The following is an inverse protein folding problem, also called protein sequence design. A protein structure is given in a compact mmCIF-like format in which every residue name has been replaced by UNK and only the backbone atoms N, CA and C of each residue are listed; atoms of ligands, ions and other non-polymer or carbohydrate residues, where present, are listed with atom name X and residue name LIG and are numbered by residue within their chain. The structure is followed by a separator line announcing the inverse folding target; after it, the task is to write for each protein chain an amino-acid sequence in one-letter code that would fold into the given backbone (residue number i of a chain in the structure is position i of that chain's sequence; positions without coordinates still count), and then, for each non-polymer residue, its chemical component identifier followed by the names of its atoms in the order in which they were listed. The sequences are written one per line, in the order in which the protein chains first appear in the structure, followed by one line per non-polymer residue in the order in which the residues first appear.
data_IF_242072029293
#
_entry.id   IF_242072029293
#
_cell.length_a   1.000
_cell.length_b   1.000
_cell.length_c   1.000
_cell.angle_alpha   90.00
_cell.angle_beta   90.00
_cell.angle_gamma   90.00
#
_symmetry.space_group_name_H-M   'P 1'
#
loop_
_entity.id
_entity.type
_entity.pdbx_description
1 polymer ?
#
# COMPACT_ATOMS: atom_id res chain seq x y z
N UNK A 1 65.35 -54.80 -39.19
CA UNK A 1 64.32 -55.13 -39.44
C UNK A 1 63.04 -55.47 -38.74
N UNK A 2 63.24 -56.17 -37.57
CA UNK A 2 62.08 -56.38 -36.58
C UNK A 2 62.47 -54.81 -35.70
N UNK A 3 63.33 -54.38 -34.86
CA UNK A 3 63.67 -53.64 -33.90
C UNK A 3 62.89 -52.00 -35.06
N UNK A 4 63.24 -51.73 -36.31
CA UNK A 4 63.03 -50.39 -36.86
C UNK A 4 61.29 -50.06 -36.85
N UNK A 5 60.96 -51.38 -37.09
CA UNK A 5 59.16 -51.58 -37.37
C UNK A 5 58.84 -51.36 -35.83
N UNK A 6 59.29 -51.64 -34.59
CA UNK A 6 59.06 -51.73 -33.18
C UNK A 6 59.37 -50.25 -32.97
N UNK A 7 60.43 -49.68 -33.03
CA UNK A 7 60.81 -47.98 -33.26
C UNK A 7 59.54 -47.22 -33.92
N UNK A 8 59.42 -47.54 -35.27
CA UNK A 8 58.51 -46.70 -36.10
C UNK A 8 57.11 -46.57 -35.04
N UNK A 9 56.62 -47.96 -34.92
CA UNK A 9 55.05 -48.62 -33.93
C UNK A 9 55.13 -46.79 -32.71
N UNK A 10 56.12 -47.39 -32.10
CA UNK A 10 56.45 -46.57 -31.03
C UNK A 10 56.20 -44.72 -30.92
N UNK A 11 57.31 -44.34 -32.28
CA UNK A 11 57.23 -43.14 -32.70
C UNK A 11 55.51 -42.54 -33.10
N UNK A 12 55.07 -43.46 -33.98
CA UNK A 12 53.23 -43.29 -34.16
C UNK A 12 52.37 -42.98 -33.24
N UNK A 13 52.77 -43.86 -31.70
CA UNK A 13 52.07 -44.02 -30.41
C UNK A 13 51.86 -42.99 -29.56
N UNK A 14 53.71 -41.75 -29.94
CA UNK A 14 53.70 -41.03 -29.17
C UNK A 14 53.06 -39.80 -30.03
N UNK A 15 53.15 -39.45 -31.11
CA UNK A 15 52.68 -38.50 -32.67
C UNK A 15 50.93 -38.39 -31.92
N UNK A 16 50.16 -39.87 -31.68
CA UNK A 16 48.97 -39.61 -31.05
C UNK A 16 49.02 -39.46 -30.17
N UNK A 17 49.44 -39.72 -28.80
CA UNK A 17 49.37 -39.21 -27.17
C UNK A 17 49.53 -37.54 -27.56
N UNK A 18 50.55 -36.81 -28.34
CA UNK A 18 50.84 -35.36 -28.37
C UNK A 18 49.68 -34.95 -28.56
N UNK A 19 48.78 -35.33 -30.12
CA UNK A 19 47.51 -34.87 -30.69
C UNK A 19 46.64 -35.12 -29.72
N UNK A 20 46.13 -36.06 -29.18
CA UNK A 20 45.34 -36.39 -27.95
C UNK A 20 45.04 -35.24 -26.99
N UNK A 21 46.93 -35.30 -26.29
CA UNK A 21 47.40 -34.31 -25.40
C UNK A 21 46.94 -33.01 -25.57
N UNK A 22 46.92 -32.68 -26.33
CA UNK A 22 46.53 -31.24 -27.17
C UNK A 22 44.97 -30.46 -27.20
N UNK A 23 44.20 -31.70 -28.16
CA UNK A 23 42.77 -31.46 -27.79
C UNK A 23 42.01 -31.58 -26.21
N UNK A 24 43.03 -32.59 -25.55
CA UNK A 24 42.82 -32.51 -23.83
C UNK A 24 42.81 -31.22 -23.52
N UNK A 25 43.97 -30.48 -23.42
CA UNK A 25 43.72 -29.34 -23.21
C UNK A 25 42.71 -28.40 -23.34
N UNK A 26 42.59 -28.50 -24.78
CA UNK A 26 41.81 -27.34 -25.72
C UNK A 26 40.35 -27.68 -24.76
N UNK A 27 40.21 -28.56 -24.67
CA UNK A 27 38.53 -29.09 -23.56
C UNK A 27 38.66 -28.53 -22.38
N UNK A 28 39.78 -29.02 -22.02
CA UNK A 28 39.77 -28.62 -20.37
C UNK A 28 39.94 -27.07 -20.74
N UNK A 29 40.41 -26.16 -20.82
CA UNK A 29 40.51 -24.32 -20.73
C UNK A 29 38.83 -24.36 -21.07
N UNK A 30 37.98 -24.88 -21.73
CA UNK A 30 36.49 -24.68 -22.05
C UNK A 30 36.10 -25.09 -21.02
N UNK A 31 35.82 -26.17 -20.65
CA UNK A 31 35.68 -26.31 -19.56
C UNK A 31 35.65 -25.88 -18.38
N UNK A 32 36.69 -25.16 -18.19
CA UNK A 32 37.47 -23.92 -17.11
C UNK A 32 36.43 -22.93 -16.88
N UNK A 33 36.43 -22.47 -18.38
CA UNK A 33 35.47 -21.35 -18.63
C UNK A 33 33.99 -21.35 -18.27
N UNK A 34 33.55 -22.52 -18.66
CA UNK A 34 32.18 -22.68 -18.63
C UNK A 34 31.89 -23.21 -16.84
N UNK A 35 32.81 -23.81 -16.71
CA UNK A 35 32.42 -23.92 -14.81
C UNK A 35 32.57 -22.75 -14.31
N UNK A 36 33.24 -21.52 -14.58
CA UNK A 36 33.60 -20.01 -13.81
C UNK A 36 32.10 -19.37 -14.21
N UNK A 37 31.34 -19.38 -15.52
CA UNK A 37 30.57 -18.76 -16.12
C UNK A 37 29.11 -19.46 -15.05
N UNK A 38 29.18 -20.74 -15.34
CA UNK A 38 27.87 -21.46 -14.01
C UNK A 38 27.75 -20.59 -12.72
N UNK A 39 29.42 -20.92 -11.79
CA UNK A 39 28.86 -20.55 -10.99
C UNK A 39 29.26 -18.61 -10.37
N UNK A 40 29.26 -18.31 -11.66
CA UNK A 40 28.60 -16.97 -12.20
C UNK A 40 27.04 -16.25 -12.03
N UNK A 41 26.56 -17.06 -12.71
CA UNK A 41 24.87 -17.68 -13.19
C UNK A 41 24.27 -17.46 -11.38
N UNK A 42 25.00 -19.31 -11.13
CA UNK A 42 24.46 -19.44 -10.22
C UNK A 42 24.29 -18.34 -9.08
N UNK A 43 24.93 -17.63 -8.63
CA UNK A 43 25.25 -16.31 -7.58
C UNK A 43 24.12 -15.34 -8.22
N UNK A 44 24.08 -15.33 -9.40
CA UNK A 44 22.61 -14.10 -9.86
C UNK A 44 21.49 -14.92 -9.61
N UNK A 45 21.20 -16.13 -9.69
CA UNK A 45 20.01 -16.48 -9.12
C UNK A 45 19.67 -16.16 -8.25
N UNK A 46 20.80 -16.62 -7.18
CA UNK A 46 20.35 -16.96 -5.57
C UNK A 46 19.80 -15.22 -5.54
N UNK A 47 20.88 -14.23 -6.00
CA UNK A 47 20.56 -12.72 -5.78
C UNK A 47 19.17 -12.23 -6.19
N UNK A 48 18.54 -13.22 -7.58
CA UNK A 48 17.07 -12.71 -8.02
C UNK A 48 16.47 -13.04 -7.08
N UNK A 49 16.59 -14.27 -6.63
CA UNK A 49 15.49 -15.29 -5.76
C UNK A 49 15.30 -14.42 -4.70
N UNK A 50 16.21 -13.93 -3.91
CA UNK A 50 16.19 -13.28 -2.70
C UNK A 50 15.27 -11.50 -2.18
N UNK A 51 15.92 -10.80 -4.05
CA UNK A 51 15.00 -9.84 -4.83
C UNK A 51 13.74 -10.15 -4.74
N UNK A 52 13.31 -10.83 -5.09
CA UNK A 52 11.64 -11.53 -5.14
C UNK A 52 11.11 -11.49 -3.92
N UNK A 53 11.49 -12.24 -3.17
CA UNK A 53 11.66 -12.65 -1.81
C UNK A 53 11.08 -10.94 -1.05
N UNK A 54 12.20 -10.07 -1.47
CA UNK A 54 12.30 -8.52 -0.39
C UNK A 54 10.57 -7.84 -1.18
N UNK A 55 10.77 -8.00 -2.55
CA UNK A 55 9.53 -7.28 -3.31
C UNK A 55 8.11 -7.89 -2.74
N UNK A 56 8.07 -9.07 -2.57
CA UNK A 56 6.95 -9.91 -2.12
C UNK A 56 6.97 -9.53 -0.58
N UNK A 57 7.87 -9.01 0.25
CA UNK A 57 7.63 -8.46 1.80
C UNK A 57 7.09 -7.24 1.94
N UNK A 58 7.90 -6.50 0.22
CA UNK A 58 7.11 -5.28 0.62
C UNK A 58 5.50 -5.07 0.40
N UNK A 59 4.81 -6.01 -0.84
CA UNK A 59 3.71 -6.22 -1.31
C UNK A 59 3.19 -6.27 -0.38
N UNK A 60 3.24 -6.99 1.14
CA UNK A 60 2.66 -7.78 1.97
C UNK A 60 2.56 -6.02 3.06
N UNK A 61 3.93 -5.50 2.82
CA UNK A 61 3.64 -4.04 4.36
C UNK A 61 2.71 -3.43 3.62
N UNK A 62 2.44 -3.18 2.23
CA UNK A 62 1.32 -1.80 1.66
C UNK A 62 0.37 -2.91 1.62
N UNK A 63 0.09 -3.71 1.44
CA UNK A 63 -1.37 -4.80 1.62
C UNK A 63 -2.06 -4.34 3.58
N UNK A 64 -1.09 -4.16 4.34
CA UNK A 64 -1.34 -3.83 5.95
C UNK A 64 -1.90 -2.51 5.86
N UNK A 65 -0.74 -1.78 5.38
CA UNK A 65 -1.12 -0.42 5.41
C UNK A 65 -2.35 -0.12 4.75
N UNK A 66 -2.81 -0.17 3.32
CA UNK A 66 -4.13 -0.43 3.02
C UNK A 66 -5.66 -0.99 3.93
N UNK A 67 -4.88 -1.85 4.71
CA UNK A 67 -6.02 -2.40 5.60
C UNK A 67 -6.10 -1.34 7.06
N UNK A 68 -5.38 -0.80 7.23
CA UNK A 68 -4.90 -0.09 8.43
C UNK A 68 -6.48 1.30 8.35
N UNK A 69 -5.42 1.55 6.98
CA UNK A 69 -6.13 2.90 6.31
C UNK A 69 -8.09 2.38 6.12
N UNK A 70 -8.01 1.07 5.86
CA UNK A 70 -9.48 1.04 5.61
C UNK A 70 -10.17 1.03 7.28
N UNK A 71 -9.60 0.73 8.14
CA UNK A 71 -10.21 -0.02 9.40
C UNK A 71 -10.38 1.98 9.67
N UNK A 72 -9.47 2.99 9.61
CA UNK A 72 -9.66 4.14 9.84
C UNK A 72 -10.73 5.28 9.28
N UNK A 73 -10.84 4.76 8.56
CA UNK A 73 -12.09 5.17 7.52
C UNK A 73 -13.53 4.70 8.30
N UNK A 74 -13.54 3.50 8.54
CA UNK A 74 -14.81 2.79 9.25
C UNK A 74 -14.77 3.48 10.31
N UNK A 75 -13.97 3.66 11.25
CA UNK A 75 -14.21 4.78 12.24
C UNK A 75 -14.81 5.91 12.27
N UNK A 76 -13.88 6.64 11.36
CA UNK A 76 -14.37 7.52 10.86
C UNK A 76 -16.02 8.02 10.23
N UNK A 77 -16.35 6.98 9.39
CA UNK A 77 -17.84 7.07 8.84
C UNK A 77 -18.74 6.74 10.06
N UNK A 78 -18.90 5.81 11.03
CA UNK A 78 -18.98 5.61 12.30
C UNK A 78 -19.15 6.92 13.05
N UNK A 79 -18.05 7.64 13.45
CA UNK A 79 -17.84 8.84 14.10
C UNK A 79 -18.84 10.14 13.22
N UNK A 80 -19.25 10.03 12.16
CA UNK A 80 -19.82 10.97 11.26
C UNK A 80 -21.10 10.64 11.51
N UNK A 81 -21.72 9.17 11.31
CA UNK A 81 -22.99 8.92 11.81
C UNK A 81 -23.74 9.31 12.88
N UNK A 82 -22.65 8.83 13.88
CA UNK A 82 -23.54 9.27 15.56
C UNK A 82 -23.32 10.73 15.31
N UNK A 83 -22.61 11.45 15.26
CA UNK A 83 -22.69 13.28 14.82
C UNK A 83 -23.81 13.72 14.25
N UNK A 84 -24.06 12.83 12.84
CA UNK A 84 -25.60 13.41 12.37
C UNK A 84 -26.52 12.80 13.21
N UNK A 85 -26.54 11.32 13.62
CA UNK A 85 -28.07 11.03 14.91
C UNK A 85 -28.54 12.34 15.81
N UNK A 86 -27.33 12.60 16.47
CA UNK A 86 -26.97 13.23 17.72
C UNK A 86 -27.51 15.12 17.41
N UNK A 87 -26.58 15.48 16.21
CA UNK A 87 -27.41 16.79 15.50
C UNK A 87 -28.77 16.95 15.61
N UNK A 88 -29.34 15.56 14.65
CA UNK A 88 -31.15 15.79 14.54
C UNK A 88 -31.56 15.73 16.52
N UNK A 89 -31.00 14.96 16.91
CA UNK A 89 -31.63 14.83 18.84
C UNK A 89 -31.60 16.31 18.95
N UNK A 90 -30.64 17.07 18.59
CA UNK A 90 -30.35 18.78 19.39
C UNK A 90 -31.62 19.06 18.54
N UNK A 91 -30.94 19.41 16.74
CA UNK A 91 -32.26 20.28 16.44
C UNK A 91 -33.89 19.77 17.10
N UNK A 92 -34.30 18.63 16.81
CA UNK A 92 -36.11 18.53 17.92
C UNK A 92 -35.58 18.95 18.66
N UNK A 93 -34.65 18.89 19.82
CA UNK A 93 -35.16 19.37 20.87
C UNK A 93 -35.09 21.26 21.20
N UNK A 94 -34.45 21.51 20.15
CA UNK A 94 -34.49 23.38 19.77
C UNK A 94 -35.67 23.43 19.36
N UNK A 95 -36.38 22.93 18.61
CA UNK A 95 -37.40 23.08 17.98
C UNK A 95 -38.79 22.56 18.37
N UNK A 96 -38.69 22.04 19.67
CA UNK A 96 -39.67 21.99 20.65
C UNK A 96 -39.75 22.89 21.80
N UNK A 97 -38.37 23.22 22.34
CA UNK A 97 -38.04 23.99 23.14
C UNK A 97 -38.53 25.80 22.73
N UNK A 98 -38.34 26.21 21.00
CA UNK A 98 -39.03 27.13 20.57
C UNK A 98 -40.58 26.88 20.37
N UNK A 99 -41.14 25.56 19.80
CA UNK A 99 -42.73 25.83 20.26
C UNK A 99 -42.94 25.77 21.55
N UNK A 100 -42.48 25.69 22.48
CA UNK A 100 -43.25 26.46 23.94
C UNK A 100 -41.98 27.77 24.74
N UNK A 101 -41.88 28.04 24.23
CA UNK A 101 -41.28 29.88 23.71
C UNK A 101 -42.10 30.25 23.58
N UNK A 102 -42.53 30.59 22.52
CA UNK A 102 -43.55 31.15 21.73
C UNK A 102 -44.34 31.61 22.29
N UNK A 103 -45.73 30.80 22.86
CA UNK A 103 -46.79 30.81 23.27
C UNK A 103 -46.39 31.90 25.03
N UNK A 104 -45.25 31.20 25.76
CA UNK A 104 -44.83 31.74 26.58
C UNK A 104 -44.45 33.22 26.80
N UNK A 105 -43.38 33.88 26.19
CA UNK A 105 -43.09 34.94 25.94
C UNK A 105 -44.44 35.83 24.94
N UNK A 106 -45.53 35.48 24.46
CA UNK A 106 -46.74 36.22 23.85
C UNK A 106 -47.47 36.34 25.32
N UNK A 107 -47.75 35.33 26.17
CA UNK A 107 -48.17 35.80 27.55
C UNK A 107 -47.22 36.54 28.81
N UNK A 108 -45.99 36.44 28.52
CA UNK A 108 -45.35 37.80 28.99
C UNK A 108 -44.92 38.71 28.77
N UNK A 109 -45.13 39.37 27.05
CA UNK A 109 -45.31 40.37 26.83
C UNK A 109 -47.11 40.93 26.93
N UNK A 110 -47.95 40.25 26.61
CA UNK A 110 -49.35 40.57 27.54
C UNK A 110 -49.25 40.80 28.65
N UNK A 111 -49.28 40.41 29.56
CA UNK A 111 -49.02 40.56 31.22
C UNK A 111 -47.89 42.01 31.30
N UNK A 112 -46.87 42.06 30.82
CA UNK A 112 -46.21 43.41 30.56
C UNK A 112 -46.98 44.62 30.18
N UNK A 113 -47.18 44.11 29.30
CA UNK A 113 -48.66 45.52 28.63
C UNK A 113 -49.44 46.42 29.05
N UNK A 114 -49.98 45.28 30.17
CA UNK A 114 -51.28 45.23 31.23
C UNK A 114 -50.49 46.63 32.55
N UNK A 115 -49.19 46.59 32.23
CA UNK A 115 -48.33 47.53 33.54
C UNK A 115 -47.99 48.59 32.76
N UNK A 116 -48.04 48.65 31.38
CA UNK A 116 -47.45 49.95 30.71
C UNK A 116 -46.33 49.80 30.63
N UNK A 117 -45.29 49.04 30.49
CA UNK A 117 -43.83 48.31 30.17
C UNK A 117 -43.58 47.96 28.61
N UNK A 118 -42.83 48.21 27.84
CA UNK A 118 -42.57 48.07 26.99
C UNK A 118 -42.25 46.22 26.42
N UNK A 119 -42.60 45.53 25.34
CA UNK A 119 -42.46 44.16 25.08
C UNK A 119 -41.02 43.85 25.19
N UNK A 120 -40.76 42.82 25.00
CA UNK A 120 -39.23 41.96 25.16
C UNK A 120 -39.07 41.75 23.81
N UNK A 121 -37.95 41.94 23.33
CA UNK A 121 -37.31 41.11 22.11
C UNK A 121 -37.07 39.94 21.93
N UNK A 122 -36.99 39.91 20.63
CA UNK A 122 -37.38 38.34 20.07
C UNK A 122 -35.94 37.53 19.91
N UNK A 123 -36.36 36.47 20.58
CA UNK A 123 -34.62 35.38 19.94
C UNK A 123 -34.78 34.86 18.76
N UNK A 124 -35.66 35.01 18.22
CA UNK A 124 -35.84 34.56 16.72
C UNK A 124 -35.27 35.24 15.91
N UNK A 125 -34.46 36.31 15.59
CA UNK A 125 -33.84 37.12 15.01
C UNK A 125 -32.43 36.72 15.12
N UNK A 126 -31.45 35.88 15.81
CA UNK A 126 -30.96 35.53 16.28
C UNK A 126 -30.79 34.19 15.86
N UNK A 127 -31.51 33.15 15.77
CA UNK A 127 -31.58 31.71 15.44
C UNK A 127 -31.89 31.49 14.04
N UNK A 128 -32.68 32.33 13.21
CA UNK A 128 -32.42 32.99 11.90
C UNK A 128 -30.98 33.50 11.23
N UNK A 129 -30.21 33.83 11.54
CA UNK A 129 -28.75 34.08 11.48
C UNK A 129 -28.17 32.89 11.54
N UNK A 130 -28.59 32.20 12.46
CA UNK A 130 -27.22 30.76 12.75
C UNK A 130 -27.69 29.83 11.62
N UNK A 131 -28.98 29.80 11.41
CA UNK A 131 -29.13 28.78 10.69
C UNK A 131 -28.83 28.79 9.17
N UNK A 132 -28.88 30.02 8.30
CA UNK A 132 -28.20 30.03 7.10
C UNK A 132 -26.65 30.13 6.77
N UNK A 133 -26.08 30.08 8.09
CA UNK A 133 -24.46 29.82 7.98
C UNK A 133 -24.21 28.24 8.04
N UNK A 134 -25.15 27.43 8.54
CA UNK A 134 -24.90 25.75 8.70
C UNK A 134 -25.38 25.07 7.21
N UNK A 135 -26.46 25.63 6.66
CA UNK A 135 -26.69 24.64 5.57
C UNK A 135 -26.17 24.88 4.26
N UNK A 136 -25.25 25.40 4.30
CA UNK A 136 -23.96 25.46 3.18
C UNK A 136 -22.68 24.41 3.46
N UNK A 137 -23.02 23.51 4.28
CA UNK A 137 -22.12 22.51 5.07
C UNK A 137 -22.29 21.04 4.43
N UNK A 138 -23.31 21.01 4.08
CA UNK A 138 -24.02 19.47 4.22
C UNK A 138 -24.16 18.88 2.53
N UNK A 139 -23.34 19.07 1.69
CA UNK A 139 -23.58 18.37 0.31
C UNK A 139 -22.15 18.05 0.35
N UNK A 140 -21.28 17.68 0.55
CA UNK A 140 -20.00 16.85 0.47
C UNK A 140 -19.76 15.58 0.85
N UNK A 141 -21.04 14.92 1.35
CA UNK A 141 -20.21 13.59 1.56
C UNK A 141 -18.99 12.85 0.31
N UNK A 142 -18.21 12.50 0.63
CA UNK A 142 -17.01 12.11 -0.80
C UNK A 142 -17.77 10.67 -1.61
N UNK A 143 -17.68 10.73 -2.64
CA UNK A 143 -18.94 9.63 -3.34
C UNK A 143 -17.92 8.18 -2.58
N UNK A 144 -18.33 7.28 -1.89
CA UNK A 144 -18.15 6.42 -1.79
C UNK A 144 -17.28 5.89 -2.61
N UNK A 145 -15.75 5.78 -2.16
CA UNK A 145 -14.76 5.05 -3.24
C UNK A 145 -15.75 3.49 -2.92
N UNK A 146 -15.51 2.64 -4.40
CA UNK A 146 -16.28 1.35 -3.92
C UNK A 146 -15.88 0.55 -3.78
N UNK A 147 -16.07 -0.33 -2.86
CA UNK A 147 -14.78 -1.38 -2.59
C UNK A 147 -14.35 -2.14 -3.76
N UNK A 148 -12.85 -2.03 -4.11
CA UNK A 148 -11.97 -2.02 -4.93
C UNK A 148 -12.00 -4.06 -4.12
N UNK A 149 -12.18 -4.49 -5.09
CA UNK A 149 -12.25 -6.21 -4.62
C UNK A 149 -10.72 -6.31 -4.34
N UNK A 150 -11.11 -6.66 -2.90
CA UNK A 150 -9.35 -6.92 -2.00
C UNK A 150 -9.21 -8.50 -2.15
N UNK A 151 -10.65 -9.10 -2.93
CA UNK A 151 -10.86 -10.79 -3.26
C UNK A 151 -10.04 -11.10 -4.27
N UNK A 152 -8.90 -10.33 -4.93
CA UNK A 152 -8.31 -10.80 -5.81
C UNK A 152 -6.65 -10.93 -5.52
N UNK A 153 -6.23 -10.37 -4.22
CA UNK A 153 -5.00 -10.26 -4.13
C UNK A 153 -4.18 -11.35 -2.95
N UNK A 154 -4.93 -12.51 -2.30
CA UNK A 154 -4.68 -13.41 -1.63
C UNK A 154 -4.12 -14.54 -2.38
N UNK A 155 -2.68 -14.96 -2.17
CA UNK A 155 -2.16 -16.18 -1.87
C UNK A 155 -2.46 -16.45 -0.49
N UNK A 156 -2.82 -17.69 -0.11
CA UNK A 156 -2.92 -18.28 1.41
C UNK A 156 -1.35 -18.15 2.20
N UNK A 157 -1.59 -17.86 3.76
CA UNK A 157 -0.90 -18.25 4.56
C UNK A 157 0.42 -17.59 4.63
N UNK A 158 0.97 -16.89 4.91
CA UNK A 158 2.30 -16.94 6.21
C UNK A 158 2.17 -15.03 6.63
N UNK A 159 2.66 -15.42 8.15
CA UNK A 159 3.12 -14.82 9.04
C UNK A 159 4.52 -13.84 9.10
N UNK A 160 4.54 -12.78 8.95
CA UNK A 160 6.40 -12.57 9.05
C UNK A 160 5.70 -11.25 10.09
N UNK A 161 6.66 -10.99 10.81
CA UNK A 161 7.06 -9.43 11.77
C UNK A 161 7.37 -8.83 10.70
N UNK A 162 7.40 -7.48 11.47
CA UNK A 162 7.45 -6.19 10.58
C UNK A 162 9.46 -6.06 10.85
N UNK A 163 9.82 -4.82 9.68
CA UNK A 163 10.92 -3.66 10.24
C UNK A 163 10.63 -3.08 9.04
N UNK A 164 10.85 -1.79 9.27
CA UNK A 164 11.32 -0.81 8.60
C UNK A 164 12.04 -0.65 7.08
N UNK A 165 11.07 -0.01 6.40
CA UNK A 165 11.74 0.64 4.80
C UNK A 165 12.92 1.09 4.76
N UNK A 166 13.89 1.03 4.14
CA UNK A 166 14.90 1.27 3.64
C UNK A 166 14.96 1.59 2.26
N UNK A 167 14.76 2.44 1.51
CA UNK A 167 15.07 2.99 -0.10
C UNK A 167 16.41 2.85 -0.43
N UNK A 168 15.69 1.42 -1.67
CA UNK A 168 17.22 1.08 -2.07
C UNK A 168 16.93 1.11 -3.67
N UNK A 169 17.67 1.98 -4.42
CA UNK A 169 18.14 2.31 -5.46
C UNK A 169 18.22 0.44 -6.58
N UNK A 170 17.84 0.90 -7.52
CA UNK A 170 17.96 -0.76 -8.25
C UNK A 170 19.60 -0.22 -8.69
N UNK A 171 19.96 -1.53 -9.21
CA UNK A 171 21.49 -1.94 -9.51
C UNK A 171 21.32 -1.88 -11.02
N UNK A 172 22.84 -0.47 -11.40
CA UNK A 172 22.83 -0.63 -12.51
C UNK A 172 23.73 -1.20 -13.19
N UNK A 173 22.62 -2.08 -14.42
CA UNK A 173 23.31 -2.60 -14.97
C UNK A 173 23.95 -2.33 -16.23
N UNK A 174 25.19 -2.53 -15.98
CA UNK A 174 27.07 -1.82 -17.53
C UNK A 174 26.58 -3.59 -17.89
N UNK A 175 26.21 -3.45 -19.21
CA UNK A 175 26.77 -4.03 -20.25
C UNK A 175 27.83 -3.90 -21.03
N UNK A 176 29.20 -3.99 -21.30
CA UNK A 176 29.55 -4.43 -22.75
C UNK A 176 29.44 -5.33 -23.70
N UNK A 177 28.86 -5.08 -24.68
CA UNK A 177 28.54 -5.70 -25.56
C UNK A 177 29.90 -5.23 -26.51
N UNK A 178 31.23 -6.18 -26.40
CA UNK A 178 31.57 -6.38 -27.37
C UNK A 178 32.54 -8.18 -28.01
#
# INVERSE_FOLDING_TARGET
MADEQEIICKLESIKEIRNKTLQMEKIKARLKAESEALESEERHLKEYKQEMDLLLQEKMAHMEELRLIHADINVMENTIKQSESDLNKLLESTWRLHDEYKPLKEHVDALSMTLGLQRLPNLCEEEEKSRKQNGRRNLSSPPSLSPWPLQLLLPSSSKCLGSRTLSRRPPSGSSPHL
#
